data_IF_915369416474
#
_entry.id   IF_915369416474
#
_cell.length_a   1.000
_cell.length_b   1.000
_cell.length_c   1.000
_cell.angle_alpha   90.00
_cell.angle_beta   90.00
_cell.angle_gamma   90.00
#
_symmetry.space_group_name_H-M   'P 1'
#
loop_
_entity.id
_entity.type
_entity.pdbx_description
1 polymer ?
#
# COMPACT_ATOMS: atom_id res chain seq x y z
N UNK A 1 -12.45 -9.81 -10.97
CA UNK A 1 -11.16 -9.93 -10.23
C UNK A 1 -11.94 -10.03 -8.26
N UNK A 2 -11.62 -11.10 -7.76
CA UNK A 2 -12.03 -11.62 -6.16
C UNK A 2 -11.49 -10.40 -5.80
N UNK A 3 -11.41 -9.65 -5.36
CA UNK A 3 -11.52 -8.55 -4.01
C UNK A 3 -10.23 -8.36 -3.38
N UNK A 4 -10.72 -10.03 -2.75
CA UNK A 4 -9.85 -10.62 -1.24
C UNK A 4 -8.45 -10.46 -1.98
N UNK A 5 -7.99 -10.85 -3.53
CA UNK A 5 -6.57 -11.36 -3.59
C UNK A 5 -6.07 -9.77 -3.61
N UNK A 6 -6.53 -9.20 -4.23
CA UNK A 6 -5.81 -7.66 -3.88
C UNK A 6 -5.20 -6.99 -2.79
N UNK A 7 -5.73 -7.74 -1.74
CA UNK A 7 -5.54 -7.97 -0.01
C UNK A 7 -4.14 -8.49 0.34
N UNK A 8 -3.40 -9.72 -0.79
CA UNK A 8 -2.61 -10.60 -0.79
C UNK A 8 -1.42 -9.52 -0.58
N UNK A 9 -1.04 -8.81 -1.09
CA UNK A 9 0.06 -7.86 -1.63
C UNK A 9 0.14 -6.78 -0.19
N UNK A 10 -1.07 -6.17 -0.14
CA UNK A 10 -0.60 -5.67 1.46
C UNK A 10 -0.30 -5.97 2.16
N UNK A 11 -0.50 -7.42 3.11
CA UNK A 11 -0.55 -8.29 3.45
C UNK A 11 0.95 -8.69 3.55
N UNK A 12 1.56 -8.66 2.51
CA UNK A 12 2.86 -9.57 2.83
C UNK A 12 4.04 -8.05 2.74
N UNK A 13 3.86 -6.94 2.19
CA UNK A 13 4.36 -5.71 2.69
C UNK A 13 4.38 -5.03 3.79
N UNK A 14 3.00 -5.91 4.56
CA UNK A 14 2.50 -4.93 6.15
C UNK A 14 3.58 -6.12 6.76
N UNK A 15 3.65 -7.52 6.79
CA UNK A 15 4.57 -8.40 6.89
C UNK A 15 6.07 -8.27 7.16
N UNK A 16 6.69 -7.46 5.87
CA UNK A 16 7.65 -7.03 5.12
C UNK A 16 8.02 -5.47 6.60
N UNK A 17 7.06 -4.97 6.85
CA UNK A 17 7.17 -3.81 7.60
C UNK A 17 7.73 -3.65 8.89
N UNK A 18 6.62 -4.63 9.43
CA UNK A 18 6.58 -5.08 11.08
C UNK A 18 8.11 -5.71 10.94
N UNK A 19 8.41 -7.02 10.08
CA UNK A 19 9.54 -7.05 10.54
C UNK A 19 10.54 -6.18 10.12
N UNK A 20 11.30 -5.44 9.05
CA UNK A 20 12.00 -3.85 9.57
C UNK A 20 11.85 -3.21 10.48
N UNK A 21 10.56 -3.16 11.00
CA UNK A 21 10.69 -2.72 12.63
C UNK A 21 11.20 -3.42 14.04
N UNK A 22 11.42 -4.27 13.59
CA UNK A 22 11.79 -5.91 14.49
C UNK A 22 13.13 -5.34 14.49
N UNK A 23 13.48 -6.30 13.32
CA UNK A 23 15.38 -5.69 12.99
C UNK A 23 15.46 -4.11 13.42
N UNK A 24 15.27 -3.17 13.11
CA UNK A 24 15.87 -1.76 14.00
C UNK A 24 16.81 -2.31 15.20
N UNK A 25 15.90 -2.57 16.08
CA UNK A 25 16.86 -2.60 17.39
C UNK A 25 17.95 -3.79 17.41
N UNK A 26 17.93 -4.69 16.50
CA UNK A 26 19.18 -5.30 16.12
C UNK A 26 19.99 -5.00 14.77
N UNK A 27 19.64 -4.52 13.94
CA UNK A 27 20.25 -4.16 12.76
C UNK A 27 19.87 -2.79 12.21
N UNK A 28 20.24 -1.79 12.68
CA UNK A 28 19.32 -0.39 12.29
C UNK A 28 19.31 -0.08 10.91
N UNK A 29 20.52 -0.27 10.31
CA UNK A 29 20.78 0.09 8.72
C UNK A 29 19.88 -1.40 7.72
N UNK A 30 20.12 -2.55 8.25
CA UNK A 30 18.93 -3.57 8.11
C UNK A 30 17.69 -2.78 8.45
N UNK A 31 16.76 -3.02 9.39
CA UNK A 31 15.63 -2.44 9.66
C UNK A 31 14.95 -1.26 8.55
N UNK A 32 15.53 -0.17 8.53
CA UNK A 32 15.80 1.44 7.99
C UNK A 32 15.68 0.51 6.39
N UNK A 33 16.12 0.07 5.61
CA UNK A 33 16.19 -0.42 4.49
C UNK A 33 14.85 -1.23 3.91
N UNK A 34 14.63 -2.28 5.16
CA UNK A 34 13.22 -3.04 5.15
C UNK A 34 11.89 -2.22 5.19
N UNK A 35 11.73 -1.36 6.32
CA UNK A 35 11.18 -0.11 6.51
C UNK A 35 10.72 0.97 5.15
N UNK A 36 11.54 1.40 4.57
CA UNK A 36 12.34 1.70 3.28
C UNK A 36 11.36 1.44 2.14
N UNK A 37 11.83 0.21 2.13
CA UNK A 37 11.32 -0.91 0.72
C UNK A 37 10.01 -1.46 0.72
N UNK A 38 9.77 -2.09 2.04
CA UNK A 38 7.26 -1.76 2.30
C UNK A 38 7.18 -1.12 2.15
N UNK A 39 7.53 0.38 2.58
CA UNK A 39 6.93 1.88 2.54
C UNK A 39 6.41 2.23 0.89
N UNK A 40 7.93 2.13 0.23
CA UNK A 40 7.51 2.18 -1.29
C UNK A 40 6.77 1.31 -2.22
N UNK A 41 7.13 -0.21 -1.63
CA UNK A 41 5.77 -1.35 -1.99
C UNK A 41 4.74 -1.29 -1.62
N UNK A 42 4.14 -0.46 -0.83
CA UNK A 42 2.92 -0.51 -0.35
C UNK A 42 2.40 0.64 -0.78
N UNK A 43 2.81 2.00 -1.28
CA UNK A 43 2.46 3.13 -1.83
C UNK A 43 2.46 2.73 -3.45
N UNK A 44 3.39 1.88 -4.10
CA UNK A 44 3.46 1.56 -5.41
C UNK A 44 2.64 1.13 -6.13
N UNK A 45 2.09 -0.12 -4.90
CA UNK A 45 1.13 -1.34 -5.18
C UNK A 45 -0.03 -0.47 -5.30
N UNK A 46 -0.32 0.50 -3.89
CA UNK A 46 -1.46 1.13 -4.29
C UNK A 46 -1.94 2.13 -4.92
N UNK A 47 -0.76 2.68 -5.55
CA UNK A 47 -0.78 3.43 -6.64
C UNK A 47 -1.46 2.84 -8.51
N UNK A 48 -0.66 1.43 -8.29
CA UNK A 48 -0.75 0.94 -9.63
C UNK A 48 -2.23 0.14 -9.20
N UNK A 49 -2.64 -0.39 -8.51
CA UNK A 49 -3.76 -1.33 -8.33
C UNK A 49 -4.82 -0.01 -8.31
N UNK A 50 -5.01 1.16 -8.18
CA UNK A 50 -6.17 2.38 -8.11
C UNK A 50 -6.10 2.20 -10.17
N UNK A 51 -4.86 2.85 -10.78
CA UNK A 51 -4.45 2.64 -11.84
C UNK A 51 -5.23 1.89 -12.75
N UNK A 52 -4.61 0.42 -12.69
CA UNK A 52 -5.46 -0.81 -13.59
C UNK A 52 -6.64 -0.93 -13.35
N UNK A 53 -7.11 -0.79 -11.95
CA UNK A 53 -8.58 -0.65 -11.80
C UNK A 53 -9.50 0.45 -12.45
N UNK A 54 -9.12 1.29 -12.33
CA UNK A 54 -9.34 2.96 -13.03
C UNK A 54 -9.22 2.39 -14.83
N UNK A 55 -8.34 2.17 -15.06
CA UNK A 55 -8.19 1.45 -16.50
C UNK A 55 -9.23 0.80 -17.15
N UNK A 56 -9.46 -0.26 -16.19
CA UNK A 56 -10.04 -1.62 -16.23
C UNK A 56 -11.46 -1.08 -16.72
N UNK A 57 -12.05 -0.20 -15.25
CA UNK A 57 -13.41 0.27 -15.52
C UNK A 57 -13.75 1.43 -16.92
N UNK A 58 -12.69 1.90 -17.12
CA UNK A 58 -12.81 2.90 -18.23
C UNK A 58 -12.91 2.25 -19.83
N UNK A 59 -12.43 0.87 -19.75
CA UNK A 59 -12.28 0.23 -20.87
C UNK A 59 -13.77 -0.71 -20.27
N UNK A 60 -13.98 -1.21 -20.05
CA UNK A 60 -15.41 -2.17 -19.96
C UNK A 60 -16.61 -0.89 -19.87
N UNK A 61 -16.79 0.26 -20.40
CA UNK A 61 -17.94 1.34 -19.89
C UNK A 61 -18.22 1.38 -18.52
N UNK A 62 -17.94 0.98 -17.58
CA UNK A 62 -18.72 1.08 -16.47
C UNK A 62 -18.40 2.02 -15.77
N UNK A 63 -20.20 2.64 -15.77
CA UNK A 63 -20.31 3.95 -15.31
C UNK A 63 -21.10 4.19 -13.74
N UNK A 64 -21.36 2.51 -13.44
CA UNK A 64 -22.17 2.24 -11.94
C UNK A 64 -20.79 1.93 -11.04
N UNK A 65 -20.57 2.85 -9.97
CA UNK A 65 -19.55 2.56 -9.16
C UNK A 65 -20.64 2.00 -8.03
N UNK A 66 -20.22 0.89 -7.88
CA UNK A 66 -21.25 -0.27 -6.42
C UNK A 66 -20.15 0.35 -5.33
N UNK A 67 -21.23 0.00 -3.96
CA UNK A 67 -20.69 0.45 -2.62
C UNK A 67 -19.29 -0.26 -2.63
N UNK A 68 -18.94 -1.61 -2.92
CA UNK A 68 -18.22 -2.37 -2.45
C UNK A 68 -17.01 -2.22 -3.09
N UNK A 69 -17.23 -1.32 -4.09
CA UNK A 69 -16.12 -0.72 -5.27
C UNK A 69 -15.41 0.18 -4.28
N UNK A 70 -16.72 1.67 -3.82
CA UNK A 70 -16.12 2.79 -3.28
C UNK A 70 -15.55 2.55 -1.78
N UNK A 71 -15.56 1.12 -1.18
CA UNK A 71 -14.69 0.75 -0.11
C UNK A 71 -13.57 0.52 -0.62
N UNK A 72 -12.73 -0.60 -1.56
CA UNK A 72 -11.95 -0.93 -2.35
C UNK A 72 -11.40 0.57 -2.56
N UNK A 73 -11.53 1.48 -3.17
CA UNK A 73 -11.20 2.42 -3.65
C UNK A 73 -10.07 3.84 -2.16
N UNK A 74 -11.48 3.81 -1.70
CA UNK A 74 -10.91 4.34 -0.06
C UNK A 74 -10.15 3.49 0.29
N UNK A 75 -10.00 2.39 0.87
CA UNK A 75 -8.89 1.16 1.25
C UNK A 75 -7.71 1.84 0.42
N UNK A 76 -7.49 1.49 -0.89
CA UNK A 76 -6.37 1.79 -1.74
C UNK A 76 -5.69 3.48 -1.34
N UNK A 77 -6.81 3.90 -1.47
CA UNK A 77 -6.62 5.69 -1.21
C UNK A 77 -6.02 6.14 0.44
N UNK A 78 -6.42 5.52 1.33
CA UNK A 78 -6.41 5.42 2.22
C UNK A 78 -5.33 5.02 2.83
N UNK A 79 -4.80 4.11 2.32
CA UNK A 79 -3.75 3.08 2.38
C UNK A 79 -2.20 4.25 1.83
N UNK A 80 -2.30 4.31 0.75
CA UNK A 80 -1.38 5.74 0.17
C UNK A 80 -1.85 6.74 1.10
N UNK A 81 -2.73 7.18 1.65
CA UNK A 81 -2.08 8.59 3.07
C UNK A 81 -1.78 8.01 3.80
N UNK A 82 -1.73 7.02 4.17
CA UNK A 82 -1.05 6.09 5.70
C UNK A 82 0.03 6.18 5.36
N UNK A 83 0.74 5.57 4.28
CA UNK A 83 2.17 5.67 3.95
C UNK A 83 2.78 6.50 4.20
N UNK A 84 2.13 7.51 2.75
CA UNK A 84 3.16 9.07 3.17
C UNK A 84 2.86 9.55 4.75
N UNK A 85 1.88 9.41 4.67
CA UNK A 85 2.20 9.87 7.12
C UNK A 85 3.64 9.32 7.60
N UNK A 86 3.11 8.00 7.17
CA UNK A 86 4.55 7.29 8.18
C UNK A 86 5.56 7.88 7.55
N UNK A 87 5.56 8.08 5.89
CA UNK A 87 7.05 8.34 5.23
C UNK A 87 7.64 9.46 6.03
N UNK A 88 6.47 10.85 5.75
CA UNK A 88 7.26 11.36 6.36
C UNK A 88 7.59 12.07 7.66
N UNK A 89 6.64 11.27 8.42
CA UNK A 89 7.55 11.10 9.95
C UNK A 89 8.65 10.56 10.42
N UNK A 90 8.83 9.58 9.65
CA UNK A 90 9.79 8.71 9.55
C UNK A 90 11.15 9.12 8.82
N UNK A 91 10.78 9.84 7.88
CA UNK A 91 11.00 10.83 7.19
C UNK A 91 11.72 12.64 7.97
N UNK A 92 11.26 12.84 8.76
CA UNK A 92 11.85 14.15 9.66
C UNK A 92 12.31 13.81 11.15
N UNK A 93 11.97 12.24 11.13
CA UNK A 93 13.25 11.86 12.55
C UNK A 93 14.48 11.22 12.36
N UNK A 94 15.01 11.55 10.74
CA UNK A 94 16.28 10.88 10.59
C UNK A 94 16.94 12.38 9.91
#
# INVERSE_FOLDING_TARGET
MRKGLAILPTIGLFGCLLWGVYLIDQQPASGHSWIGLSMAGLFGYAFLALFVSGMTRAVQGIKRVTWADRLFYGYLVGMMVVVLVVMMILGLHH
#
